data_IF_419768142158
#
_entry.id   IF_419768142158
#
_cell.length_a   1.000
_cell.length_b   1.000
_cell.length_c   1.000
_cell.angle_alpha   90.00
_cell.angle_beta   90.00
_cell.angle_gamma   90.00
#
_symmetry.space_group_name_H-M   'P 1'
#
loop_
_entity.id
_entity.type
_entity.pdbx_description
1 polymer ?
#
# COMPACT_ATOMS: atom_id res chain seq x y z
N UNK A 1 -14.63 11.81 -7.08
CA UNK A 1 -13.01 11.25 -7.76
C UNK A 1 -13.24 11.78 -9.28
N UNK A 2 -12.28 12.66 -9.69
CA UNK A 2 -12.30 13.39 -11.42
C UNK A 2 -11.18 12.13 -11.55
N UNK A 3 -12.14 11.97 -12.86
CA UNK A 3 -11.01 10.86 -13.89
C UNK A 3 -9.08 10.96 -13.97
N UNK A 4 -8.56 10.17 -13.54
CA UNK A 4 -7.40 10.18 -13.50
C UNK A 4 -6.81 10.10 -15.33
N UNK A 5 -6.03 10.95 -15.25
CA UNK A 5 -5.40 11.58 -17.09
C UNK A 5 -4.41 10.71 -17.16
N UNK A 6 -4.95 9.88 -17.79
CA UNK A 6 -3.19 8.84 -18.62
C UNK A 6 -2.83 9.86 -19.61
N UNK A 7 -1.36 10.22 -19.12
CA UNK A 7 -0.73 10.79 -19.81
C UNK A 7 0.86 10.18 -19.70
N UNK A 8 0.78 9.92 -21.09
CA UNK A 8 2.10 9.10 -22.09
C UNK A 8 3.29 10.14 -21.95
N UNK A 9 2.85 11.88 -22.44
CA UNK A 9 4.07 12.62 -22.41
C UNK A 9 4.91 12.75 -21.55
N UNK A 10 3.86 13.30 -19.79
CA UNK A 10 4.68 13.35 -18.71
C UNK A 10 5.86 12.30 -18.41
N UNK A 11 5.67 11.10 -18.80
CA UNK A 11 6.77 9.82 -18.69
C UNK A 11 7.66 9.90 -19.66
N UNK A 12 7.77 10.69 -20.64
CA UNK A 12 8.57 10.46 -22.13
C UNK A 12 9.46 11.70 -21.37
N UNK A 13 8.67 12.76 -21.24
CA UNK A 13 9.47 14.37 -20.83
C UNK A 13 10.43 14.20 -19.76
N UNK A 14 9.70 12.98 -19.09
CA UNK A 14 10.35 13.16 -17.32
C UNK A 14 11.83 12.42 -17.71
N UNK A 15 11.59 11.05 -18.33
CA UNK A 15 12.97 10.27 -18.57
C UNK A 15 14.01 11.05 -19.69
N UNK A 16 13.30 12.04 -20.47
CA UNK A 16 14.44 12.78 -21.30
C UNK A 16 15.13 13.96 -20.83
N UNK A 17 14.09 14.56 -19.63
CA UNK A 17 15.05 15.45 -18.63
C UNK A 17 15.82 15.00 -17.73
N UNK A 18 15.60 13.38 -16.95
CA UNK A 18 16.87 12.78 -16.58
C UNK A 18 17.88 12.47 -17.59
N UNK A 19 18.25 12.15 -18.72
CA UNK A 19 18.88 11.66 -19.23
C UNK A 19 19.38 13.31 -19.77
N UNK A 20 19.11 14.58 -20.30
CA UNK A 20 19.36 15.87 -19.69
C UNK A 20 20.20 16.08 -19.15
N UNK A 21 19.42 16.16 -17.59
CA UNK A 21 20.21 16.51 -16.76
C UNK A 21 21.67 15.95 -15.81
N UNK A 22 21.98 14.74 -16.44
CA UNK A 22 23.46 13.74 -16.28
C UNK A 22 24.38 14.73 -16.91
N UNK A 23 24.27 14.68 -18.02
CA UNK A 23 24.85 15.61 -18.98
C UNK A 23 25.11 17.20 -19.03
N UNK A 24 24.51 17.93 -18.48
CA UNK A 24 24.25 19.71 -18.54
C UNK A 24 24.70 19.51 -17.07
N UNK A 25 23.79 19.13 -16.35
CA UNK A 25 23.79 19.76 -14.63
C UNK A 25 24.46 19.35 -13.71
N UNK A 26 25.63 18.26 -13.89
CA UNK A 26 26.33 17.64 -12.90
C UNK A 26 26.85 17.87 -11.75
N UNK A 27 27.34 19.53 -11.88
CA UNK A 27 27.78 19.81 -10.79
C UNK A 27 26.86 20.91 -10.09
N UNK A 28 25.59 21.10 -10.61
CA UNK A 28 24.54 21.77 -9.82
C UNK A 28 23.62 20.68 -9.03
N UNK A 29 23.52 19.13 -9.69
CA UNK A 29 22.33 18.65 -8.71
C UNK A 29 23.64 18.40 -7.31
N UNK A 30 25.05 18.84 -7.33
CA UNK A 30 25.54 18.09 -6.35
C UNK A 30 25.41 19.35 -4.90
N UNK A 31 24.73 20.65 -5.57
CA UNK A 31 24.17 21.90 -4.59
C UNK A 31 23.05 21.00 -3.94
N UNK A 32 22.56 20.33 -4.29
CA UNK A 32 21.14 19.83 -3.62
C UNK A 32 21.39 19.16 -2.18
N UNK A 33 21.15 19.62 -1.06
CA UNK A 33 21.13 18.45 0.06
C UNK A 33 20.66 17.46 0.11
N UNK A 34 21.54 16.14 0.25
CA UNK A 34 20.50 14.68 0.27
C UNK A 34 19.86 15.22 1.23
N UNK A 35 19.35 15.67 2.64
CA UNK A 35 18.37 15.60 3.03
C UNK A 35 16.64 16.77 2.69
N UNK A 36 17.12 17.05 1.89
CA UNK A 36 16.17 17.24 0.98
C UNK A 36 15.16 16.53 0.58
N UNK A 37 16.02 15.37 -0.08
CA UNK A 37 15.61 14.47 -1.05
C UNK A 37 14.95 13.35 0.13
N UNK A 38 15.30 13.43 0.88
CA UNK A 38 15.29 11.99 2.32
C UNK A 38 13.48 12.96 2.57
N UNK A 39 13.45 14.03 2.57
CA UNK A 39 11.79 14.55 3.03
C UNK A 39 11.03 14.62 2.13
N UNK A 40 11.53 14.59 0.78
CA UNK A 40 10.49 13.76 -0.25
C UNK A 40 10.13 12.54 -0.36
N UNK A 41 11.41 12.08 -0.26
CA UNK A 41 11.08 10.62 -0.08
C UNK A 41 10.07 10.17 1.21
N UNK A 42 10.03 11.09 2.23
CA UNK A 42 9.22 10.87 3.00
C UNK A 42 7.78 11.11 2.75
N UNK A 43 7.19 12.41 1.98
CA UNK A 43 6.09 12.71 1.34
C UNK A 43 5.60 11.65 0.71
N UNK A 44 6.62 11.22 0.05
CA UNK A 44 5.86 10.21 -1.15
C UNK A 44 5.22 9.00 -0.19
N UNK A 45 6.27 8.63 0.34
CA UNK A 45 5.32 7.33 1.37
C UNK A 45 4.53 7.85 1.94
N UNK A 46 4.32 8.81 2.46
CA UNK A 46 3.04 9.24 3.42
C UNK A 46 1.66 9.50 2.35
N UNK A 47 1.98 10.31 1.24
CA UNK A 47 1.23 10.05 0.26
C UNK A 47 0.88 8.95 -0.60
N UNK A 48 1.75 7.58 -0.58
CA UNK A 48 1.41 6.38 -0.98
C UNK A 48 0.01 5.62 -0.03
N UNK A 49 0.29 5.90 1.32
CA UNK A 49 -1.28 5.19 2.07
C UNK A 49 -2.36 6.08 2.31
N UNK A 50 -2.27 7.19 1.68
CA UNK A 50 -3.47 7.93 1.67
C UNK A 50 -4.44 7.02 0.11
N UNK A 51 -5.23 6.41 0.32
CA UNK A 51 -6.43 5.54 -0.31
C UNK A 51 -6.16 4.26 -0.25
N UNK A 52 -5.15 3.83 0.62
CA UNK A 52 -5.04 2.47 0.85
C UNK A 52 -6.27 2.02 1.89
N UNK A 53 -6.86 1.29 1.15
CA UNK A 53 -8.29 0.35 1.90
C UNK A 53 -7.45 -0.47 3.33
N UNK A 54 -6.68 -0.72 3.26
CA UNK A 54 -5.75 -1.73 4.40
C UNK A 54 -5.71 -0.93 5.69
N UNK A 55 -4.89 0.63 5.26
CA UNK A 55 -4.22 1.38 6.11
C UNK A 55 -5.96 1.95 6.76
N UNK A 56 -6.51 2.54 6.08
CA UNK A 56 -7.36 3.12 6.30
C UNK A 56 -8.75 2.04 7.65
N UNK A 57 -8.38 0.72 6.88
CA UNK A 57 -9.06 -0.27 8.08
C UNK A 57 -8.20 -0.09 9.34
N UNK A 58 -7.20 0.01 9.05
CA UNK A 58 -5.99 -0.26 10.27
C UNK A 58 -6.08 0.67 11.00
N UNK A 59 -6.40 2.31 10.73
CA UNK A 59 -6.52 3.23 11.49
C UNK A 59 -7.55 2.87 12.10
N UNK A 60 -8.85 2.19 11.99
CA UNK A 60 -10.14 1.96 12.57
C UNK A 60 -9.75 1.52 13.96
N UNK A 61 -8.93 0.42 13.82
CA UNK A 61 -8.27 0.08 15.26
C UNK A 61 -7.84 0.79 16.12
N UNK A 62 -7.69 2.03 16.60
CA UNK A 62 -7.46 2.86 17.02
C UNK A 62 -8.29 3.85 16.92
N UNK A 63 -9.22 4.29 16.55
CA UNK A 63 -9.97 5.31 16.62
C UNK A 63 -11.52 4.75 17.15
N UNK A 64 -11.81 5.39 18.46
CA UNK A 64 -13.18 5.32 18.90
C UNK A 64 -14.38 5.09 18.22
N UNK A 65 -15.32 4.41 18.35
CA UNK A 65 -16.34 4.14 17.89
C UNK A 65 -17.54 5.17 17.67
N UNK A 66 -17.44 5.68 18.34
CA UNK A 66 -18.33 6.87 18.09
C UNK A 66 -17.56 7.58 16.97
N UNK A 67 -16.94 7.39 16.51
CA UNK A 67 -15.64 8.60 15.62
C UNK A 67 -15.86 7.84 14.51
N UNK A 68 -16.29 6.87 14.16
CA UNK A 68 -16.46 5.94 12.65
C UNK A 68 -17.15 6.93 11.41
N UNK A 69 -16.59 6.77 10.60
CA UNK A 69 -17.01 7.39 9.26
C UNK A 69 -18.09 6.84 8.30
N UNK A 70 -19.00 7.66 8.56
CA UNK A 70 -20.40 6.97 7.72
C UNK A 70 -20.02 6.04 6.08
N UNK A 71 -19.39 5.57 6.15
CA UNK A 71 -18.84 4.41 5.07
C UNK A 71 -19.56 3.28 5.18
N UNK A 72 -19.94 3.00 3.48
CA UNK A 72 -21.02 1.96 3.17
C UNK A 72 -20.31 0.58 3.94
N UNK A 73 -19.42 0.21 4.00
CA UNK A 73 -18.52 -1.19 4.44
C UNK A 73 -19.32 -1.05 5.91
N UNK A 74 -18.72 -0.45 7.01
CA UNK A 74 -19.06 -0.39 8.47
C UNK A 74 -20.74 -0.23 8.55
N UNK A 75 -21.44 -0.15 7.87
CA UNK A 75 -22.83 -0.45 7.88
C UNK A 75 -23.28 -1.89 7.62
N UNK A 76 -22.63 -2.64 7.19
CA UNK A 76 -23.08 -3.94 6.02
C UNK A 76 -22.27 -4.84 6.90
N UNK A 77 -21.21 -4.53 7.56
CA UNK A 77 -20.36 -5.40 8.34
C UNK A 77 -20.03 -5.34 9.57
N UNK A 78 -20.07 -6.48 10.82
CA UNK A 78 -20.23 -6.71 12.22
C UNK A 78 -18.71 -5.90 12.80
N UNK A 79 -18.09 -5.00 13.54
CA UNK A 79 -17.23 -4.54 13.65
C UNK A 79 -15.99 -5.59 13.76
N UNK A 80 -16.33 -6.57 14.82
CA UNK A 80 -15.69 -7.46 15.09
C UNK A 80 -15.01 -8.53 14.32
N UNK A 81 -15.82 -8.17 12.65
CA UNK A 81 -15.69 -8.94 11.58
C UNK A 81 -13.91 -8.28 10.47
N UNK A 82 -15.08 -7.04 10.59
CA UNK A 82 -13.55 -6.12 10.45
C UNK A 82 -12.26 -5.85 11.16
N UNK A 83 -11.83 -5.92 11.97
CA UNK A 83 -10.87 -6.41 12.96
C UNK A 83 -10.44 -7.61 12.69
N UNK A 84 -11.03 -8.89 12.60
CA UNK A 84 -10.13 -9.85 12.57
C UNK A 84 -9.70 -9.90 10.87
N UNK A 85 -10.68 -9.24 10.00
CA UNK A 85 -9.75 -9.32 8.70
C UNK A 85 -8.90 -8.62 8.89
N UNK A 86 -8.70 -6.96 9.36
CA UNK A 86 -7.38 -6.21 8.87
C UNK A 86 -6.22 -7.11 10.08
N UNK A 87 -6.53 -7.44 11.28
CA UNK A 87 -5.47 -8.37 11.89
C UNK A 87 -4.85 -9.36 11.09
N UNK A 88 -6.05 -10.13 9.98
CA UNK A 88 -5.00 -11.05 9.63
C UNK A 88 -4.56 -10.45 8.16
N UNK A 89 -4.51 -9.21 7.67
CA UNK A 89 -4.01 -8.98 6.66
C UNK A 89 -2.67 -8.11 7.24
N UNK A 90 -2.40 -7.17 8.92
CA UNK A 90 -1.50 -7.21 9.39
C UNK A 90 -0.49 -8.16 9.83
N UNK A 91 -0.74 -9.29 10.13
CA UNK A 91 -0.30 -10.42 10.53
C UNK A 91 0.63 -10.87 9.00
N UNK A 92 -0.15 -10.75 7.86
CA UNK A 92 0.32 -11.49 6.46
C UNK A 92 1.07 -10.57 6.07
N UNK A 93 1.10 -8.86 6.12
CA UNK A 93 1.87 -8.00 5.86
C UNK A 93 3.42 -8.08 6.69
N UNK A 94 3.34 -8.42 8.01
CA UNK A 94 4.04 -8.18 8.88
C UNK A 94 5.30 -9.50 8.75
N UNK A 95 4.49 -10.81 8.57
CA UNK A 95 5.14 -11.80 7.87
C UNK A 95 6.00 -11.47 6.12
N UNK A 96 5.37 -10.94 5.40
CA UNK A 96 5.98 -9.97 3.81
C UNK A 96 6.97 -9.31 4.62
N UNK A 97 7.30 -8.76 5.77
CA UNK A 97 8.17 -7.71 6.17
C UNK A 97 9.37 -7.69 7.04
N UNK A 98 8.98 -9.05 7.49
CA UNK A 98 10.09 -9.93 7.95
C UNK A 98 11.10 -10.72 7.08
N UNK A 99 10.40 -11.11 6.33
CA UNK A 99 10.92 -11.87 4.90
C UNK A 99 11.81 -10.93 3.84
N UNK A 100 11.06 -9.82 3.43
CA UNK A 100 11.24 -8.69 2.51
C UNK A 100 12.60 -7.87 3.41
N UNK A 101 12.87 -7.17 4.89
CA UNK A 101 13.90 -6.85 5.02
C UNK A 101 15.41 -7.92 5.81
N UNK A 102 14.33 -9.11 5.61
CA UNK A 102 15.82 -9.81 5.79
C UNK A 102 17.02 -9.23 4.42
N UNK A 103 18.33 -9.55 5.65
CA UNK A 103 19.59 -9.28 4.54
C UNK A 103 20.42 -10.50 3.37
N UNK A 104 19.46 -11.60 3.74
CA UNK A 104 19.69 -12.66 2.79
C UNK A 104 19.54 -12.33 1.36
N UNK A 105 20.47 -12.53 0.63
CA UNK A 105 20.54 -12.59 -1.02
C UNK A 105 19.52 -13.26 -1.56
N UNK A 106 18.87 -14.59 -1.31
CA UNK A 106 18.50 -15.69 -1.74
C UNK A 106 16.69 -15.46 -1.50
N UNK A 107 16.68 -14.82 0.22
CA UNK A 107 15.40 -14.64 -0.07
C UNK A 107 14.86 -13.57 -0.83
N UNK A 108 15.77 -12.78 -1.72
CA UNK A 108 14.94 -11.76 -2.02
C UNK A 108 15.26 -12.07 -3.73
N UNK A 109 15.80 -12.71 -3.88
CA UNK A 109 15.43 -13.51 -5.03
C UNK A 109 14.05 -14.12 -5.58
N UNK A 110 13.54 -15.06 -4.08
CA UNK A 110 12.64 -15.49 -3.97
C UNK A 110 11.07 -15.16 -3.55
N UNK A 111 11.39 -13.62 -3.22
CA UNK A 111 10.41 -13.05 -2.61
C UNK A 111 9.45 -12.79 -3.59
N UNK A 112 9.22 -12.57 -5.05
CA UNK A 112 8.36 -12.51 -5.93
C UNK A 112 7.30 -13.77 -5.77
N UNK A 113 7.78 -14.35 -5.94
CA UNK A 113 7.48 -16.12 -5.70
C UNK A 113 6.49 -16.20 -4.61
N UNK A 114 7.44 -15.89 -3.28
CA UNK A 114 6.69 -15.48 -1.83
C UNK A 114 5.38 -14.63 -1.81
N UNK A 115 5.91 -13.64 -2.08
CA UNK A 115 4.21 -13.07 -2.34
C UNK A 115 3.01 -13.33 -3.23
N UNK A 116 3.85 -14.27 -4.56
CA UNK A 116 2.72 -14.90 -5.31
C UNK A 116 1.62 -16.11 -4.48
N UNK A 117 2.59 -16.50 -3.30
CA UNK A 117 1.99 -18.02 -2.51
C UNK A 117 1.61 -17.20 -1.42
N UNK A 118 1.35 -16.06 -1.19
CA UNK A 118 0.49 -15.30 -0.04
C UNK A 118 -0.82 -15.35 -0.54
N UNK A 119 -1.16 -14.93 -1.92
CA UNK A 119 -2.11 -14.54 -2.47
C UNK A 119 -2.77 -15.65 -2.49
N UNK A 120 -3.27 -17.06 -2.60
CA UNK A 120 -4.17 -18.08 -2.32
C UNK A 120 -4.20 -18.65 -0.70
N UNK A 121 -3.16 -18.37 -0.23
CA UNK A 121 -3.23 -18.68 1.40
C UNK A 121 -3.99 -17.42 1.85
N UNK A 122 -3.96 -16.26 1.03
CA UNK A 122 -5.10 -15.60 1.80
C UNK A 122 -6.59 -15.72 1.39
N UNK A 123 -6.70 -16.27 0.36
CA UNK A 123 -8.72 -16.54 0.50
C UNK A 123 -8.48 -17.63 0.87
N UNK A 124 -7.62 -18.96 0.84
CA UNK A 124 -7.98 -20.08 1.94
C UNK A 124 -8.67 -19.54 3.54
N UNK A 125 -7.35 -19.15 4.18
CA UNK A 125 -7.78 -18.52 4.87
C UNK A 125 -9.07 -17.73 5.43
N UNK A 126 -9.05 -16.63 4.70
CA UNK A 126 -9.87 -15.53 4.94
C UNK A 126 -11.56 -16.46 5.07
N UNK A 127 -11.43 -16.82 3.72
CA UNK A 127 -12.83 -17.88 3.37
C UNK A 127 -13.31 -18.95 4.59
N UNK A 128 -12.08 -19.37 5.26
CA UNK A 128 -12.24 -20.43 6.20
C UNK A 128 -13.14 -19.35 7.67
N UNK A 129 -12.66 -18.34 7.86
CA UNK A 129 -12.92 -17.23 8.97
C UNK A 129 -13.71 -16.59 9.12
N UNK A 130 -13.82 -15.93 7.60
CA UNK A 130 -15.06 -14.95 7.25
C UNK A 130 -16.04 -15.32 6.32
N UNK A 131 -17.69 -15.26 6.47
CA UNK A 131 -18.43 -15.68 5.83
C UNK A 131 -18.74 -14.57 3.89
N UNK A 132 -18.44 -15.77 2.93
CA UNK A 132 -18.37 -15.31 1.88
C UNK A 132 -19.16 -13.75 1.33
N UNK A 133 -20.09 -13.65 2.23
CA UNK A 133 -21.36 -12.89 2.54
C UNK A 133 -20.40 -11.33 2.39
N UNK A 134 -19.69 -11.39 3.91
CA UNK A 134 -19.09 -10.22 4.67
C UNK A 134 -17.79 -9.41 3.76
N UNK A 135 -17.06 -10.75 2.90
CA UNK A 135 -16.12 -10.46 2.35
C UNK A 135 -15.88 -9.86 1.10
N UNK A 136 -17.32 -9.97 0.14
CA UNK A 136 -17.64 -9.18 -0.80
C UNK A 136 -17.47 -7.68 -0.67
N UNK A 137 -18.19 -8.00 0.37
CA UNK A 137 -18.62 -6.94 1.07
C UNK A 137 -16.95 -5.41 1.13
N UNK A 138 -16.15 -6.30 2.25
CA UNK A 138 -14.69 -6.02 2.48
C UNK A 138 -13.90 -5.89 1.53
N UNK A 139 -13.96 -6.38 0.13
CA UNK A 139 -13.33 -6.81 -1.03
C UNK A 139 -13.71 -5.98 -2.15
N UNK A 140 -15.24 -5.34 -1.92
CA UNK A 140 -15.61 -5.02 -3.17
C UNK A 140 -15.01 -3.10 -3.19
N UNK A 141 -14.74 -2.91 -4.45
CA UNK A 141 -14.49 -1.25 -4.30
C UNK A 141 -15.41 -0.31 -3.95
N UNK A 142 -15.01 0.62 -3.28
CA UNK A 142 -15.76 1.48 -2.68
C UNK A 142 -16.50 2.32 -3.59
N UNK A 143 -17.47 2.38 -4.65
CA UNK A 143 -17.98 3.35 -4.85
C UNK A 143 -18.87 4.52 -3.74
#
# INVERSE_FOLDING_TARGET
IVKVRETRITSLVANLLIGLSIFFLGDYLRLIPVPVLDGLFLYLAVTALNGNQLFERFTLLFMEQTAYPPNHYIRRVPQRKIHQFTAIQVCQLGILSIFGFTSWPYIKIIFPIFLLCLLPIRQLITTRFIDRKYLQVLDGEHQ
#
